data_IF_944194612526
#
_entry.id   IF_944194612526
#
_cell.length_a   1.000
_cell.length_b   1.000
_cell.length_c   1.000
_cell.angle_alpha   90.00
_cell.angle_beta   90.00
_cell.angle_gamma   90.00
#
_symmetry.space_group_name_H-M   'P 1'
#
loop_
_entity.id
_entity.type
_entity.pdbx_description
1 polymer ?
#
# COMPACT_ATOMS: atom_id res chain seq x y z
N UNK A 1 -5.13 8.46 30.38
CA UNK A 1 -5.86 6.88 29.53
C UNK A 1 -5.05 5.98 30.28
N UNK A 2 -6.49 4.88 30.11
CA UNK A 2 -6.24 3.23 30.52
C UNK A 2 -6.39 2.93 29.43
N UNK A 3 -5.74 2.18 28.73
CA UNK A 3 -5.46 1.22 27.92
C UNK A 3 -6.21 -0.18 28.21
N UNK A 4 -7.33 -0.96 27.77
CA UNK A 4 -7.94 -2.13 27.97
C UNK A 4 -7.32 -2.97 27.05
N UNK A 5 -6.44 -4.13 27.03
CA UNK A 5 -5.96 -5.21 25.87
C UNK A 5 -6.99 -5.98 25.65
N UNK A 6 -7.64 -6.25 24.90
CA UNK A 6 -8.52 -7.17 24.56
C UNK A 6 -7.69 -8.47 23.63
N UNK A 7 -7.30 -9.88 23.58
CA UNK A 7 -7.08 -10.60 23.66
C UNK A 7 -7.90 -11.56 22.33
N UNK A 8 -7.58 -11.65 20.70
CA UNK A 8 -8.61 -12.91 20.12
C UNK A 8 -8.00 -13.85 20.63
N UNK A 9 -8.74 -15.10 20.83
CA UNK A 9 -8.71 -16.35 21.30
C UNK A 9 -8.81 -17.00 19.33
N UNK A 10 -8.48 -18.51 19.93
CA UNK A 10 -8.11 -19.42 18.88
C UNK A 10 -9.61 -19.64 17.57
N UNK A 11 -10.58 -19.57 19.03
CA UNK A 11 -12.61 -20.34 18.55
C UNK A 11 -12.98 -18.83 18.01
N UNK A 12 -12.69 -17.48 18.67
CA UNK A 12 -13.61 -16.06 18.23
C UNK A 12 -13.05 -15.19 17.40
N UNK A 13 -13.60 -15.98 15.94
CA UNK A 13 -13.14 -14.64 14.67
C UNK A 13 -13.89 -13.43 14.82
N UNK A 14 -14.94 -13.23 15.80
CA UNK A 14 -15.15 -12.38 15.67
C UNK A 14 -14.69 -10.45 15.87
N UNK A 15 -13.75 -10.14 16.49
CA UNK A 15 -12.55 -9.08 17.37
C UNK A 15 -11.71 -8.97 16.26
N UNK A 16 -11.23 -9.91 14.98
CA UNK A 16 -9.58 -9.89 14.79
C UNK A 16 -10.14 -10.15 12.78
N UNK A 17 -11.01 -10.46 12.57
CA UNK A 17 -11.43 -10.72 11.20
C UNK A 17 -11.26 -9.29 10.17
N UNK A 18 -11.17 -8.50 10.57
CA UNK A 18 -11.07 -7.67 9.87
C UNK A 18 -9.36 -6.96 9.59
N UNK A 19 -8.61 -7.43 10.83
CA UNK A 19 -7.23 -7.46 10.96
C UNK A 19 -6.53 -8.57 10.12
N UNK A 20 -7.43 -9.98 10.24
CA UNK A 20 -7.09 -10.99 9.85
C UNK A 20 -6.88 -10.57 7.53
N UNK A 21 -8.07 -10.51 7.54
CA UNK A 21 -8.81 -9.97 6.05
C UNK A 21 -7.47 -8.85 5.56
N UNK A 22 -6.97 -7.66 6.46
CA UNK A 22 -5.77 -6.62 6.39
C UNK A 22 -4.57 -7.68 5.81
N UNK A 23 -4.07 -8.27 6.62
CA UNK A 23 -2.61 -9.24 6.75
C UNK A 23 -3.05 -10.03 5.68
N UNK A 24 -4.01 -10.66 5.34
CA UNK A 24 -4.10 -11.96 4.25
C UNK A 24 -4.36 -10.30 2.81
N UNK A 25 -4.47 -9.76 2.86
CA UNK A 25 -4.28 -8.54 1.13
C UNK A 25 -2.88 -8.06 1.52
N UNK A 26 -2.46 -7.96 2.42
CA UNK A 26 -0.62 -7.55 2.17
C UNK A 26 0.12 -8.79 2.13
N UNK A 27 0.06 -9.61 2.53
CA UNK A 27 0.24 -10.82 2.10
C UNK A 27 0.20 -10.85 0.83
N UNK A 28 -0.71 -11.14 -0.11
CA UNK A 28 -1.04 -11.37 -1.69
C UNK A 28 -0.72 -10.67 -2.57
N UNK A 29 -0.45 -9.25 -1.91
CA UNK A 29 0.27 -7.89 -2.27
C UNK A 29 1.76 -8.07 -2.24
N UNK A 30 2.60 -8.81 -1.43
CA UNK A 30 3.93 -8.75 -0.78
C UNK A 30 4.25 -9.92 -1.63
N UNK A 31 3.86 -11.35 -1.83
CA UNK A 31 3.72 -12.33 -2.56
C UNK A 31 3.79 -11.61 -4.43
N UNK A 32 3.71 -10.77 -4.55
CA UNK A 32 3.45 -10.48 -6.06
C UNK A 32 5.16 -9.75 -6.16
N UNK A 33 5.75 -8.98 -5.10
CA UNK A 33 6.65 -8.36 -4.84
C UNK A 33 8.23 -8.73 -4.38
N UNK A 34 7.86 -9.84 -3.65
CA UNK A 34 9.02 -10.52 -2.66
C UNK A 34 9.50 -11.43 -3.68
N UNK A 35 10.98 -11.88 -3.39
CA UNK A 35 11.59 -12.89 -3.73
C UNK A 35 11.43 -13.99 -3.54
N UNK A 36 11.81 -15.60 -4.17
CA UNK A 36 11.35 -16.86 -3.55
C UNK A 36 12.49 -16.84 -2.38
N UNK A 37 13.03 -16.04 -1.71
CA UNK A 37 13.62 -16.39 -0.52
C UNK A 37 13.28 -15.71 0.31
N UNK A 38 12.11 -15.07 0.14
CA UNK A 38 11.59 -14.30 1.11
C UNK A 38 12.45 -12.92 1.33
N UNK A 39 13.09 -12.53 0.75
CA UNK A 39 13.70 -11.20 1.48
C UNK A 39 13.43 -10.12 1.08
N UNK A 40 13.76 -9.18 1.58
CA UNK A 40 13.29 -7.28 1.44
C UNK A 40 12.25 -7.09 1.13
N UNK A 41 11.25 -8.05 1.89
CA UNK A 41 9.60 -7.27 2.19
C UNK A 41 9.42 -6.31 2.96
N UNK A 42 10.35 -6.07 3.90
CA UNK A 42 10.08 -4.83 4.85
C UNK A 42 10.33 -3.61 3.82
N UNK A 43 11.01 -3.52 2.66
CA UNK A 43 10.94 -2.67 1.33
C UNK A 43 9.94 -2.28 0.46
N UNK A 44 8.89 -3.67 0.69
CA UNK A 44 7.98 -3.11 0.24
C UNK A 44 6.28 -2.80 0.88
N UNK A 45 6.76 -3.18 2.39
CA UNK A 45 5.47 -3.15 3.34
C UNK A 45 4.96 -1.31 2.91
N UNK A 46 5.66 -0.68 2.97
CA UNK A 46 5.25 1.06 3.06
C UNK A 46 4.16 0.86 1.71
N UNK A 47 4.66 0.54 0.58
CA UNK A 47 4.19 0.36 -1.17
C UNK A 47 3.14 -0.42 -0.82
N UNK A 48 2.72 -1.48 0.46
CA UNK A 48 1.51 -2.21 0.15
C UNK A 48 0.32 -1.90 1.10
N UNK A 49 0.91 -1.23 2.21
CA UNK A 49 0.17 -0.22 3.07
C UNK A 49 -0.27 0.84 1.95
N UNK A 50 0.09 1.48 1.76
CA UNK A 50 -0.27 2.54 0.74
C UNK A 50 -1.52 2.43 -0.15
N UNK A 51 -0.71 1.51 -0.71
CA UNK A 51 -1.75 0.71 -1.76
C UNK A 51 -3.51 0.12 -1.16
N UNK A 52 -3.39 -0.50 0.33
CA UNK A 52 -4.43 -0.74 0.75
C UNK A 52 -5.19 0.30 1.20
N UNK A 53 -4.85 1.10 2.08
CA UNK A 53 -5.19 2.03 2.58
C UNK A 53 -5.76 3.27 1.80
N UNK A 54 -5.48 3.57 0.36
CA UNK A 54 -5.77 4.02 -0.78
C UNK A 54 -6.93 3.36 -1.56
N UNK A 55 -7.34 2.47 -1.24
CA UNK A 55 -8.10 1.53 -2.04
C UNK A 55 -9.31 1.24 -1.79
N UNK A 56 -10.34 1.63 -2.35
CA UNK A 56 -11.70 0.96 -2.28
C UNK A 56 -12.55 0.12 -1.88
N UNK A 57 -12.72 -0.33 -0.10
CA UNK A 57 -13.40 -1.79 -0.07
C UNK A 57 -14.53 -2.06 -0.23
N UNK A 58 -14.85 -2.96 -0.81
CA UNK A 58 -16.19 -3.66 -1.46
C UNK A 58 -17.28 -3.36 0.05
N UNK A 59 -16.92 -3.85 1.13
CA UNK A 59 -17.81 -3.70 1.85
C UNK A 59 -17.98 -2.43 2.55
N UNK A 60 -17.52 -1.13 2.22
CA UNK A 60 -17.74 0.22 2.78
C UNK A 60 -17.56 0.96 1.92
N UNK A 61 -17.28 0.83 0.42
CA UNK A 61 -17.43 1.36 -0.77
C UNK A 61 -16.13 2.33 -1.10
N UNK A 62 -15.60 2.91 0.51
CA UNK A 62 -15.06 3.90 0.80
C UNK A 62 -13.60 3.19 0.74
N UNK A 63 -12.18 4.58 0.90
CA UNK A 63 -11.14 3.63 1.17
C UNK A 63 -10.62 3.98 2.31
N UNK A 64 -9.88 3.37 3.26
CA UNK A 64 -9.29 3.55 4.74
C UNK A 64 -8.97 4.99 4.85
N UNK A 65 -8.16 5.35 3.72
CA UNK A 65 -7.48 6.70 3.35
C UNK A 65 -8.68 7.75 3.96
N UNK A 66 -9.75 7.93 2.63
CA UNK A 66 -10.39 8.79 2.80
C UNK A 66 -11.62 8.65 3.69
N UNK A 67 -11.39 7.53 4.72
CA UNK A 67 -12.19 7.58 6.00
C UNK A 67 -11.16 8.19 7.22
N UNK A 68 -10.34 7.73 7.12
CA UNK A 68 -9.42 8.32 8.41
C UNK A 68 -9.08 10.00 8.16
N UNK A 69 -8.91 10.26 6.87
CA UNK A 69 -8.56 12.54 6.69
C UNK A 69 -9.30 12.52 5.75
N UNK A 70 -10.58 11.61 5.29
CA UNK A 70 -11.90 13.05 4.55
C UNK A 70 -11.39 13.38 3.43
N UNK A 71 -10.40 12.68 2.76
CA UNK A 71 -10.14 12.83 1.15
C UNK A 71 -9.10 11.80 0.65
N UNK A 72 -8.89 11.14 -0.37
CA UNK A 72 -8.17 10.60 -1.27
C UNK A 72 -6.75 10.69 -1.31
N UNK A 73 -6.03 10.17 -0.99
CA UNK A 73 -4.28 10.53 -1.17
C UNK A 73 -4.37 10.64 -2.64
N UNK A 74 -3.18 11.30 -3.46
CA UNK A 74 -2.74 11.36 -4.35
C UNK A 74 -1.97 10.56 -4.40
N UNK A 75 -2.28 9.60 -5.73
CA UNK A 75 -1.14 8.90 -5.86
C UNK A 75 -0.09 8.99 -6.91
N UNK A 76 1.28 8.49 -6.66
CA UNK A 76 2.20 8.36 -7.94
C UNK A 76 1.50 8.91 -9.37
N UNK A 77 0.27 8.13 -9.82
CA UNK A 77 -0.02 8.26 -11.24
C UNK A 77 -0.75 9.77 -10.95
N UNK A 78 -1.36 9.84 -10.23
CA UNK A 78 -2.55 11.05 -10.26
C UNK A 78 -1.71 12.65 -10.11
N UNK A 79 -0.82 12.08 -9.37
CA UNK A 79 0.77 13.64 -9.18
C UNK A 79 1.12 13.54 -10.83
N UNK A 80 1.23 12.41 -11.47
CA UNK A 80 2.27 12.48 -12.72
C UNK A 80 0.62 13.58 -13.96
N UNK A 81 -0.31 13.25 -13.56
CA UNK A 81 -1.29 13.15 -14.39
C UNK A 81 -1.65 14.60 -14.05
N UNK A 82 -1.53 15.13 -13.42
CA UNK A 82 -2.06 16.73 -12.43
C UNK A 82 -1.50 18.16 -13.61
N UNK A 83 -0.83 17.53 -14.39
CA UNK A 83 -0.55 18.72 -15.46
C UNK A 83 -1.35 19.92 -15.78
N UNK A 84 -1.14 20.71 -15.04
CA UNK A 84 -2.55 22.08 -14.65
C UNK A 84 -2.13 23.49 -13.66
N UNK A 85 -1.39 22.72 -12.35
CA UNK A 85 -1.34 24.09 -11.55
C UNK A 85 0.20 24.03 -11.51
N UNK A 86 0.72 25.35 -11.61
CA UNK A 86 1.76 26.18 -11.80
C UNK A 86 2.58 25.96 -10.65
N UNK A 87 3.87 25.82 -10.69
CA UNK A 87 4.97 26.28 -10.25
C UNK A 87 6.03 25.03 -9.65
N UNK A 88 7.04 24.96 -9.89
CA UNK A 88 8.51 24.47 -9.36
C UNK A 88 8.25 23.19 -8.04
N UNK A 89 7.29 23.10 -7.47
CA UNK A 89 7.06 21.75 -6.67
C UNK A 89 6.66 20.37 -7.01
N UNK A 90 5.79 21.26 -7.97
CA UNK A 90 5.03 19.98 -8.96
C UNK A 90 5.93 18.91 -9.40
N UNK A 91 6.83 19.99 -10.82
CA UNK A 91 7.92 19.23 -11.59
C UNK A 91 8.89 18.54 -10.05
N UNK A 92 9.11 18.71 -9.03
CA UNK A 92 10.21 17.82 -7.94
C UNK A 92 8.85 16.63 -7.49
N UNK A 93 7.98 16.68 -7.60
CA UNK A 93 6.89 15.65 -6.84
C UNK A 93 6.82 14.31 -8.40
N UNK A 94 6.85 15.04 -9.15
CA UNK A 94 6.34 14.38 -10.29
C UNK A 94 7.90 13.89 -10.73
N UNK A 95 8.97 13.80 -11.09
CA UNK A 95 9.49 13.61 -11.10
C UNK A 95 9.80 12.34 -9.57
N UNK A 96 9.88 12.37 -8.52
CA UNK A 96 10.15 11.38 -7.52
C UNK A 96 8.52 10.95 -7.71
N UNK A 97 7.30 10.64 -7.94
CA UNK A 97 6.96 9.87 -8.60
C UNK A 97 6.35 8.87 -9.89
N UNK A 98 7.37 9.26 -10.82
CA UNK A 98 8.09 8.98 -11.67
C UNK A 98 9.11 8.01 -11.52
N UNK A 99 9.89 8.80 -11.32
CA UNK A 99 11.31 7.87 -10.23
C UNK A 99 10.83 6.69 -9.32
N UNK A 100 9.91 6.86 -8.90
CA UNK A 100 9.41 6.09 -7.47
C UNK A 100 8.65 5.07 -8.28
N UNK A 101 7.79 5.05 -9.59
CA UNK A 101 7.16 3.86 -10.35
C UNK A 101 8.18 3.53 -11.44
N UNK A 102 8.79 4.16 -11.66
CA UNK A 102 9.96 3.21 -12.63
C UNK A 102 10.26 2.21 -11.31
N UNK A 103 11.07 2.43 -10.43
CA UNK A 103 11.84 1.83 -9.72
C UNK A 103 11.68 0.77 -9.29
N UNK A 104 10.09 0.67 -8.77
CA UNK A 104 8.87 -0.23 -8.58
C UNK A 104 9.12 -1.04 -9.96
N UNK A 105 8.59 -0.65 -11.01
CA UNK A 105 8.84 -1.84 -12.13
C UNK A 105 10.21 -2.32 -12.22
N UNK A 106 11.42 -1.48 -12.23
CA UNK A 106 12.54 -1.78 -12.28
C UNK A 106 12.74 -3.15 -11.47
N UNK A 107 12.11 -2.82 -9.70
CA UNK A 107 12.35 -3.95 -8.86
C UNK A 107 11.83 -4.77 -8.91
N UNK A 108 10.78 -4.92 -9.54
CA UNK A 108 9.51 -6.28 -10.16
C UNK A 108 9.82 -6.76 -10.93
N UNK A 109 10.27 -6.37 -12.22
CA UNK A 109 11.10 -7.43 -12.81
C UNK A 109 12.43 -7.46 -12.63
N UNK A 110 13.55 -7.01 -11.88
CA UNK A 110 14.52 -7.91 -11.40
C UNK A 110 14.36 -8.96 -10.14
N UNK A 111 12.93 -9.18 -9.10
CA UNK A 111 12.32 -9.86 -8.65
C UNK A 111 11.87 -11.21 -9.22
N UNK A 112 10.53 -10.69 -10.91
CA UNK A 112 10.73 -11.64 -11.66
C UNK A 112 12.04 -12.23 -12.44
N UNK A 113 13.25 -11.66 -12.75
CA UNK A 113 14.30 -12.61 -13.29
C UNK A 113 14.98 -13.16 -12.75
N UNK A 114 14.58 -13.03 -11.10
CA UNK A 114 15.84 -13.56 -10.13
C UNK A 114 14.69 -14.96 -9.71
N UNK A 115 13.52 -15.31 -10.24
CA UNK A 115 12.82 -16.47 -9.75
C UNK A 115 12.72 -17.60 -11.09
N UNK A 116 13.75 -17.43 -11.76
CA UNK A 116 14.33 -18.13 -13.28
C UNK A 116 15.31 -19.05 -13.28
#
# INVERSE_FOLDING_TARGET
MRTKLSFSTVFHPQTDGQMEKMNLVLNQYLQNFVSTDQRGWAEWLSSAEFCYNSTKHSAIEESPFLLAYGHEPEGPLDLALTEGASSAHVRTRQAAAEEFLAEKVIRKEKARRNLQ
#
